data_IF_071978003580
#
_entry.id   IF_071978003580
#
_cell.length_a   1.000
_cell.length_b   1.000
_cell.length_c   1.000
_cell.angle_alpha   90.00
_cell.angle_beta   90.00
_cell.angle_gamma   90.00
#
_symmetry.space_group_name_H-M   'P 1'
#
loop_
_entity.id
_entity.type
_entity.pdbx_description
1 polymer ?
#
# COMPACT_ATOMS: atom_id res chain seq x y z
N UNK A 1 9.52 6.02 -7.76
CA UNK A 1 8.99 5.50 -6.50
C UNK A 1 8.46 3.78 -7.64
N UNK A 2 9.57 2.75 -7.00
CA UNK A 2 9.23 1.04 -7.49
C UNK A 2 8.32 0.63 -6.14
N UNK A 3 7.42 -0.47 -6.88
CA UNK A 3 6.74 -1.01 -5.47
C UNK A 3 7.63 -2.16 -4.75
N UNK A 4 7.66 -2.32 -3.24
CA UNK A 4 8.12 -2.85 -2.44
C UNK A 4 7.07 -3.36 -1.88
N UNK A 5 6.70 -5.17 -1.58
CA UNK A 5 5.85 -5.21 -1.18
C UNK A 5 5.97 -5.75 0.22
N UNK A 6 7.14 -5.59 1.06
CA UNK A 6 7.79 -5.22 2.52
C UNK A 6 7.16 -4.01 2.80
N UNK A 7 7.80 -2.76 2.23
CA UNK A 7 7.42 -1.61 2.70
C UNK A 7 5.82 -1.27 2.92
N UNK A 8 5.19 -1.68 1.64
CA UNK A 8 3.49 -1.82 1.66
C UNK A 8 2.62 -2.38 2.79
N UNK A 9 3.46 -3.22 3.08
CA UNK A 9 2.88 -4.17 4.28
C UNK A 9 3.22 -3.18 5.57
N UNK A 10 4.15 -2.36 5.58
CA UNK A 10 4.74 -1.77 7.18
C UNK A 10 3.90 -0.36 6.94
N UNK A 11 3.31 0.27 5.60
CA UNK A 11 2.34 1.33 5.23
C UNK A 11 0.92 0.60 6.20
N UNK A 12 0.49 -0.31 5.59
CA UNK A 12 -0.46 -0.75 5.91
C UNK A 12 -0.57 -0.84 7.67
N UNK A 13 0.46 -0.94 8.38
CA UNK A 13 0.69 -1.56 9.81
C UNK A 13 0.45 0.15 10.19
N UNK A 14 1.02 1.00 9.74
CA UNK A 14 0.94 2.37 10.11
C UNK A 14 -0.65 3.31 9.82
N UNK A 15 -1.03 3.46 8.69
CA UNK A 15 -2.52 3.88 8.21
C UNK A 15 -3.63 2.97 8.14
N UNK A 16 -4.18 3.41 9.40
CA UNK A 16 -5.47 2.11 9.06
C UNK A 16 -6.56 2.82 7.96
N UNK A 17 -6.53 3.81 7.37
CA UNK A 17 -7.41 3.56 5.78
C UNK A 17 -6.63 2.91 5.15
N UNK A 18 -5.37 2.79 4.53
CA UNK A 18 -4.98 1.58 3.75
C UNK A 18 -5.17 0.49 4.17
N UNK A 19 -4.55 0.10 5.60
CA UNK A 19 -5.07 -1.22 5.86
C UNK A 19 -6.61 -1.32 5.51
N UNK A 20 -7.67 -0.53 5.58
CA UNK A 20 -9.39 -1.34 5.32
C UNK A 20 -9.43 -1.46 3.91
N UNK A 21 -8.41 -0.29 2.93
CA UNK A 21 -8.86 -0.37 1.98
C UNK A 21 -8.24 -1.56 1.12
N UNK A 22 -7.48 -1.72 1.78
CA UNK A 22 -6.79 -3.74 1.28
C UNK A 22 -7.10 -4.49 2.35
N UNK A 23 -7.68 -4.67 2.54
CA UNK A 23 -9.09 -5.52 3.76
C UNK A 23 -10.10 -5.75 2.31
N UNK A 24 -10.51 -4.65 1.75
CA UNK A 24 -11.56 -4.70 0.82
C UNK A 24 -10.94 -5.01 -0.42
N UNK A 25 -9.85 -4.37 -1.05
CA UNK A 25 -8.72 -4.98 -2.39
C UNK A 25 -8.96 -6.48 -2.34
N UNK A 26 -8.72 -7.47 -1.22
CA UNK A 26 -7.80 -8.85 -0.91
C UNK A 26 -9.47 -9.66 -1.12
N UNK A 27 -10.30 -9.03 -1.12
CA UNK A 27 -11.51 -9.86 -1.44
C UNK A 27 -11.62 -9.74 -2.92
N UNK A 28 -11.07 -8.92 -3.93
CA UNK A 28 -10.98 -8.83 -5.59
C UNK A 28 -9.89 -9.27 -6.37
N UNK A 29 -8.67 -10.06 -5.03
CA UNK A 29 -7.93 -10.72 -5.77
C UNK A 29 -7.10 -11.55 -5.08
N UNK A 30 -6.72 -12.40 -5.65
CA UNK A 30 -6.19 -13.86 -5.18
C UNK A 30 -5.01 -14.22 -5.02
N UNK A 31 -4.34 -12.95 -5.07
CA UNK A 31 -2.95 -12.71 -4.85
C UNK A 31 -2.43 -11.59 -4.07
N UNK A 32 -2.05 -11.61 -2.75
CA UNK A 32 -1.58 -10.80 -1.82
C UNK A 32 -0.85 -10.01 -2.30
N UNK A 33 -0.05 -10.28 -3.25
CA UNK A 33 0.94 -8.99 -4.03
C UNK A 33 0.40 -8.43 -5.02
N UNK A 34 -0.83 -8.91 -5.72
CA UNK A 34 -1.49 -8.31 -6.79
C UNK A 34 -2.43 -7.56 -6.07
N UNK A 35 -2.94 -7.16 -4.51
CA UNK A 35 -3.78 -6.72 -3.83
C UNK A 35 -2.96 -5.58 -3.65
N UNK A 36 -1.95 -5.67 -2.84
CA UNK A 36 -0.71 -4.54 -2.60
C UNK A 36 -0.31 -3.70 -3.64
N UNK A 37 -0.39 -4.67 -4.69
CA UNK A 37 0.62 -3.53 -6.29
C UNK A 37 -0.91 -2.86 -6.43
N UNK A 38 -1.72 -3.28 -6.52
CA UNK A 38 -3.16 -2.30 -7.07
C UNK A 38 -3.07 -1.33 -5.70
N UNK A 39 -3.23 -1.18 -4.57
CA UNK A 39 -3.64 -0.53 -3.61
C UNK A 39 -2.49 0.35 -4.23
N UNK A 40 -0.90 0.34 -4.05
CA UNK A 40 0.21 1.02 -4.26
C UNK A 40 -0.29 2.01 -5.13
N UNK A 41 -0.79 1.74 -6.49
CA UNK A 41 -0.95 2.42 -7.71
C UNK A 41 -2.03 3.69 -7.57
N UNK A 42 -3.12 2.95 -6.85
CA UNK A 42 -3.93 3.57 -6.53
C UNK A 42 -4.06 5.14 -5.62
N UNK A 43 -3.02 4.32 -4.66
CA UNK A 43 -3.30 5.40 -3.37
C UNK A 43 -1.75 6.13 -3.31
N UNK A 44 -0.87 4.93 -2.91
CA UNK A 44 0.25 5.63 -3.03
C UNK A 44 1.38 6.34 -3.77
N UNK A 45 0.70 6.44 -5.22
CA UNK A 45 1.51 6.92 -6.68
C UNK A 45 0.79 7.81 -6.42
N UNK A 46 -0.73 8.05 -6.04
CA UNK A 46 -1.41 8.90 -6.67
C UNK A 46 -1.47 10.17 -5.68
N UNK A 47 -1.64 10.01 -4.20
CA UNK A 47 -1.13 11.04 -3.06
C UNK A 47 -0.48 11.38 -2.66
N UNK A 48 0.26 12.83 -2.52
CA UNK A 48 1.65 12.79 -1.88
C UNK A 48 1.90 13.00 -0.82
N UNK A 49 0.98 12.55 -0.03
CA UNK A 49 1.00 12.31 1.75
C UNK A 49 1.38 10.83 1.67
N UNK A 50 0.76 9.73 1.32
CA UNK A 50 1.07 8.53 0.59
C UNK A 50 2.48 8.44 0.18
N UNK A 51 2.82 8.90 -0.67
CA UNK A 51 3.73 8.80 -1.22
C UNK A 51 5.13 9.32 -0.68
N UNK A 52 4.86 10.67 0.52
CA UNK A 52 5.96 10.86 1.17
C UNK A 52 5.78 9.85 2.74
N UNK A 53 4.41 9.14 3.38
CA UNK A 53 4.56 7.80 4.04
C UNK A 53 5.63 7.02 3.51
N UNK A 54 5.20 6.53 2.13
CA UNK A 54 5.73 5.21 1.68
C UNK A 54 7.37 5.42 1.66
N UNK A 55 8.13 6.97 1.43
CA UNK A 55 9.17 7.25 1.12
C UNK A 55 10.28 7.19 2.50
N UNK A 56 9.18 7.57 3.98
CA UNK A 56 9.65 7.40 4.79
C UNK A 56 9.77 6.26 5.60
N UNK A 57 9.46 5.26 5.13
CA UNK A 57 9.72 3.67 5.19
C UNK A 57 10.95 3.21 5.53
N UNK A 58 11.89 3.89 5.12
CA UNK A 58 12.89 3.34 5.37
C UNK A 58 13.58 2.91 6.59
N UNK A 59 13.50 1.37 6.60
CA UNK A 59 14.51 0.87 7.63
C UNK A 59 15.97 1.58 8.02
#
# INVERSE_FOLDING_TARGET
MSFQPDRMKKLLEQDRFLSSAYDDVREHFPNDEEALHYLFQQYVKSEPIFQNAYNHLID
#
